data_IF_035124129510
#
_entry.id   IF_035124129510
#
_cell.length_a   1.000
_cell.length_b   1.000
_cell.length_c   1.000
_cell.angle_alpha   90.00
_cell.angle_beta   90.00
_cell.angle_gamma   90.00
#
_symmetry.space_group_name_H-M   'P 1'
#
loop_
_entity.id
_entity.type
_entity.pdbx_description
1 polymer ?
#
# COMPACT_ATOMS: atom_id res chain seq x y z
N UNK A 1 10.92 -18.55 -16.28
CA UNK A 1 10.10 -18.93 -15.01
C UNK A 1 10.06 -17.98 -13.84
N UNK A 2 9.19 -17.78 -13.19
CA UNK A 2 9.23 -16.09 -12.59
C UNK A 2 9.51 -16.86 -11.03
N UNK A 3 10.50 -16.31 -10.32
CA UNK A 3 10.50 -16.76 -8.83
C UNK A 3 10.26 -15.76 -7.73
N UNK A 4 10.06 -16.17 -6.75
CA UNK A 4 9.76 -15.82 -5.54
C UNK A 4 11.58 -15.83 -4.29
N UNK A 5 10.84 -15.10 -3.37
CA UNK A 5 11.43 -15.20 -2.68
C UNK A 5 11.60 -15.58 -1.12
N UNK A 6 11.46 -16.63 -0.21
CA UNK A 6 10.57 -16.84 1.00
C UNK A 6 11.98 -16.90 1.67
N UNK A 7 11.71 -16.18 2.91
CA UNK A 7 12.36 -16.54 4.45
C UNK A 7 14.22 -16.76 4.13
N UNK A 8 14.84 -16.14 2.70
CA UNK A 8 16.30 -16.64 2.50
C UNK A 8 16.59 -17.01 1.40
N UNK A 9 15.50 -18.05 0.80
CA UNK A 9 15.53 -18.79 -0.17
C UNK A 9 15.10 -18.20 -1.61
N UNK A 10 15.68 -18.59 -2.70
CA UNK A 10 14.80 -18.17 -4.23
C UNK A 10 14.06 -19.60 -4.49
N UNK A 11 12.74 -19.13 -5.07
CA UNK A 11 11.83 -20.38 -4.71
C UNK A 11 11.34 -20.18 -6.55
N UNK A 12 10.75 -21.67 -7.29
CA UNK A 12 9.79 -21.32 -8.55
C UNK A 12 8.61 -20.65 -7.99
N UNK A 13 8.27 -20.20 -8.87
CA UNK A 13 6.65 -19.00 -8.25
C UNK A 13 5.88 -19.95 -8.65
N UNK A 14 5.55 -21.31 -9.52
CA UNK A 14 4.80 -22.58 -9.74
C UNK A 14 4.66 -23.82 -8.30
N UNK A 15 5.67 -23.10 -7.53
CA UNK A 15 5.52 -24.61 -6.47
C UNK A 15 5.16 -24.04 -5.24
N UNK A 16 4.02 -25.15 -4.62
CA UNK A 16 3.72 -24.15 -3.23
C UNK A 16 4.47 -24.50 -2.40
N UNK A 17 4.28 -22.82 -1.75
CA UNK A 17 5.57 -22.50 -0.68
C UNK A 17 5.26 -21.94 0.68
N UNK A 18 3.72 -21.45 1.01
CA UNK A 18 3.55 -21.22 1.91
C UNK A 18 2.42 -22.25 2.78
N UNK A 19 2.56 -22.37 4.13
CA UNK A 19 1.51 -23.47 4.98
C UNK A 19 -0.03 -23.17 4.82
N UNK A 20 -1.08 -24.06 4.81
CA UNK A 20 -1.81 -23.21 4.44
C UNK A 20 -2.29 -23.04 6.08
N UNK A 21 -1.81 -22.80 7.16
CA UNK A 21 -1.87 -22.90 8.80
C UNK A 21 -1.14 -21.22 8.68
N UNK A 22 -0.46 -20.26 7.52
CA UNK A 22 -0.27 -19.20 7.90
C UNK A 22 -1.29 -18.11 8.55
N UNK A 23 -1.20 -17.38 9.16
CA UNK A 23 -1.89 -16.49 9.77
C UNK A 23 -1.79 -15.37 8.80
N UNK A 24 -0.96 -15.37 8.27
CA UNK A 24 -1.56 -14.28 7.22
C UNK A 24 -2.56 -14.48 6.18
N UNK A 25 -2.04 -15.66 5.76
CA UNK A 25 -3.40 -16.43 4.86
C UNK A 25 -4.66 -16.66 5.08
N UNK A 26 -5.16 -17.29 6.59
CA UNK A 26 -6.16 -17.38 7.53
C UNK A 26 -7.07 -16.11 8.18
N UNK A 27 -6.33 -15.11 8.48
CA UNK A 27 -6.81 -13.98 9.27
C UNK A 27 -6.07 -12.67 8.83
N UNK A 28 -5.47 -12.73 7.96
CA UNK A 28 -4.44 -11.37 7.33
C UNK A 28 -3.50 -10.36 8.29
N UNK A 29 -3.16 -11.40 9.21
CA UNK A 29 -2.35 -11.03 10.19
C UNK A 29 -0.85 -10.79 9.68
N UNK A 30 -1.00 -9.66 9.48
CA UNK A 30 0.51 -9.02 8.60
C UNK A 30 0.37 -7.83 8.22
N UNK A 31 1.54 -7.65 7.80
CA UNK A 31 2.43 -6.32 6.75
C UNK A 31 2.38 -6.48 5.76
N UNK A 32 2.44 -5.35 4.65
CA UNK A 32 3.38 -5.64 2.96
C UNK A 32 3.80 -4.08 2.79
N UNK A 33 4.63 -4.02 1.78
CA UNK A 33 5.11 -3.02 1.45
C UNK A 33 4.56 -3.11 -0.42
N UNK A 34 5.16 -2.05 -0.71
CA UNK A 34 4.99 -1.98 -2.68
C UNK A 34 6.77 -1.08 -2.57
N UNK A 35 7.48 -1.94 -3.39
CA UNK A 35 8.56 -0.85 -3.28
C UNK A 35 9.23 -0.95 -4.77
N UNK A 36 9.10 0.46 -5.14
CA UNK A 36 9.33 0.24 -6.88
C UNK A 36 10.85 0.13 -6.84
N UNK A 37 11.28 -0.87 -8.06
CA UNK A 37 12.88 -0.71 -8.37
C UNK A 37 13.16 0.49 -9.82
N UNK A 38 14.18 1.24 -10.60
CA UNK A 38 13.77 2.04 -11.25
C UNK A 38 15.32 1.66 -11.74
N UNK A 39 15.87 1.31 -12.69
CA UNK A 39 17.09 0.89 -13.55
C UNK A 39 18.00 0.16 -12.44
N UNK A 40 17.31 -1.35 -11.82
CA UNK A 40 18.26 -2.00 -10.84
C UNK A 40 18.12 -1.19 -9.44
N UNK A 41 17.73 0.09 -9.31
CA UNK A 41 18.04 0.68 -7.87
C UNK A 41 16.54 0.70 -7.02
N UNK A 42 16.20 0.38 -5.70
CA UNK A 42 15.25 0.19 -5.06
C UNK A 42 14.66 2.46 -4.49
N UNK A 43 13.76 2.31 -4.72
CA UNK A 43 13.36 3.99 -4.53
C UNK A 43 12.57 3.61 -2.90
N UNK A 44 13.23 4.71 -2.23
CA UNK A 44 13.03 5.22 -0.87
C UNK A 44 12.98 3.89 0.26
N UNK A 45 13.92 3.17 -0.01
CA UNK A 45 13.88 2.01 1.00
C UNK A 45 13.86 2.01 2.54
N UNK A 46 14.18 3.11 2.72
CA UNK A 46 14.49 3.02 4.42
C UNK A 46 13.18 4.09 4.76
N UNK A 47 12.28 4.46 3.42
CA UNK A 47 10.75 4.96 4.54
C UNK A 47 9.95 3.79 4.13
N UNK A 48 9.96 2.95 3.21
CA UNK A 48 9.56 1.49 3.42
C UNK A 48 9.50 0.68 4.61
N UNK A 49 11.29 0.30 5.34
CA UNK A 49 11.52 -0.40 6.03
C UNK A 49 10.96 0.54 7.11
N UNK A 50 11.29 1.84 7.36
CA UNK A 50 11.09 2.25 8.81
C UNK A 50 9.19 2.04 8.98
N UNK A 51 8.15 2.03 8.00
CA UNK A 51 6.62 1.93 8.05
C UNK A 51 6.48 0.54 7.91
N UNK A 52 7.59 0.05 7.81
CA UNK A 52 7.14 -2.02 8.07
C UNK A 52 7.73 -2.17 9.37
N UNK A 53 8.89 -1.94 9.72
CA UNK A 53 9.28 -1.56 11.69
C UNK A 53 8.42 -1.34 12.12
N UNK A 54 8.14 -0.13 12.03
CA UNK A 54 6.72 0.39 13.07
C UNK A 54 5.77 -0.55 12.96
N UNK A 55 5.17 -0.60 12.08
CA UNK A 55 3.66 -1.50 11.99
C UNK A 55 4.36 -2.55 12.20
N UNK A 56 5.21 -3.07 12.51
CA UNK A 56 5.81 -4.73 12.99
C UNK A 56 5.79 -4.47 14.29
N UNK A 57 6.55 -3.70 15.05
CA UNK A 57 6.51 -3.62 16.22
C UNK A 57 4.80 -3.32 16.98
N UNK A 58 3.89 -2.42 16.35
CA UNK A 58 2.81 -1.79 16.77
C UNK A 58 1.63 -3.07 16.72
N UNK A 59 2.01 -4.25 15.79
CA UNK A 59 2.13 -5.65 16.01
C UNK A 59 1.91 -6.37 16.87
N UNK A 60 3.14 -6.63 17.27
CA UNK A 60 3.60 -7.71 18.24
C UNK A 60 4.21 -8.27 16.88
N UNK A 61 4.78 -8.32 16.00
CA UNK A 61 5.42 -8.95 14.84
C UNK A 61 7.16 -8.48 15.10
N UNK A 62 8.01 -9.54 14.31
CA UNK A 62 8.94 -9.56 14.40
C UNK A 62 9.35 -9.56 12.74
N UNK A 63 10.57 -8.61 12.77
CA UNK A 63 10.88 -8.71 11.15
C UNK A 63 12.50 -9.19 10.80
N UNK A 64 12.53 -10.79 11.09
CA UNK A 64 13.31 -11.48 10.64
C UNK A 64 14.44 -11.21 10.12
N UNK A 65 14.80 -9.73 9.87
CA UNK A 65 16.11 -9.19 8.95
C UNK A 65 16.48 -8.39 9.15
N UNK A 66 17.74 -7.39 8.93
CA UNK A 66 18.00 -6.14 8.69
C UNK A 66 17.99 -5.24 7.78
N UNK A 67 17.70 -4.29 7.39
CA UNK A 67 17.44 -3.24 6.56
C UNK A 67 18.25 -3.79 5.58
N UNK A 68 19.57 -3.93 5.80
CA UNK A 68 20.30 -4.37 4.30
C UNK A 68 20.07 -5.68 3.90
N UNK A 69 20.14 -6.97 4.82
CA UNK A 69 19.21 -8.00 3.96
C UNK A 69 18.13 -8.12 3.70
N UNK A 70 17.25 -6.70 3.79
CA UNK A 70 15.89 -6.94 3.37
C UNK A 70 16.31 -6.48 1.82
N UNK A 71 17.00 -4.98 2.02
CA UNK A 71 17.46 -4.59 0.69
C UNK A 71 18.25 -5.42 -0.53
N UNK A 72 18.69 -6.58 0.20
CA UNK A 72 19.43 -7.39 -0.83
C UNK A 72 18.43 -8.28 -1.19
N UNK A 73 17.47 -8.26 -0.20
CA UNK A 73 16.23 -9.51 -1.35
C UNK A 73 15.30 -8.65 -1.88
N UNK A 74 15.03 -7.23 -1.64
CA UNK A 74 14.10 -6.62 -2.57
C UNK A 74 15.24 -6.87 -4.00
N UNK A 75 16.43 -6.04 -4.34
CA UNK A 75 17.22 -6.54 -5.13
C UNK A 75 17.23 -7.60 -6.07
N UNK A 76 17.71 -8.69 -5.06
CA UNK A 76 17.49 -10.13 -5.47
C UNK A 76 16.82 -10.38 -6.00
N UNK A 77 15.76 -10.00 -6.02
CA UNK A 77 13.86 -10.89 -6.61
C UNK A 77 13.71 -10.24 -7.82
N UNK A 78 14.00 -8.61 -8.24
CA UNK A 78 14.29 -8.00 -9.49
C UNK A 78 14.96 -8.72 -10.37
N UNK A 79 15.91 -9.11 -9.55
CA UNK A 79 17.38 -9.26 -10.79
C UNK A 79 17.15 -11.20 -10.82
N UNK A 80 16.61 -11.39 -9.56
CA UNK A 80 16.44 -13.15 -9.97
C UNK A 80 14.68 -13.45 -11.40
N UNK A 81 14.21 -12.12 -11.49
CA UNK A 81 13.32 -12.26 -12.59
C UNK A 81 13.74 -11.51 -13.86
N UNK A 82 14.63 -11.21 -13.94
CA UNK A 82 15.37 -10.39 -14.85
C UNK A 82 14.87 -8.93 -15.29
N UNK A 83 14.22 -8.52 -14.22
CA UNK A 83 13.57 -7.40 -14.03
C UNK A 83 14.62 -5.84 -13.55
N UNK A 84 14.67 -4.91 -14.64
CA UNK A 84 15.72 -3.54 -14.57
C UNK A 84 14.70 -2.59 -13.70
N UNK A 85 13.18 -2.75 -14.08
CA UNK A 85 12.31 -1.46 -13.32
C UNK A 85 11.47 -3.23 -12.91
N UNK A 86 10.97 -2.86 -11.29
CA UNK A 86 10.13 -3.78 -11.07
C UNK A 86 9.32 -2.91 -9.99
N UNK A 87 8.01 -3.35 -10.17
CA UNK A 87 7.18 -3.44 -8.69
C UNK A 87 7.66 -4.69 -7.26
N UNK A 88 8.32 -4.42 -6.43
CA UNK A 88 8.54 -5.30 -5.81
C UNK A 88 7.77 -5.61 -4.13
N UNK A 89 6.95 -6.84 -4.33
CA UNK A 89 6.21 -7.02 -2.97
C UNK A 89 6.73 -7.35 -1.93
N UNK A 90 6.76 -7.05 -0.74
CA UNK A 90 7.61 -7.71 0.08
C UNK A 90 6.50 -7.99 1.30
N UNK A 91 6.08 -9.01 1.91
CA UNK A 91 5.04 -9.21 2.89
C UNK A 91 5.54 -10.46 3.60
N UNK A 92 5.15 -9.49 4.97
CA UNK A 92 5.29 -9.99 6.42
C UNK A 92 4.12 -10.54 7.37
N UNK A 93 3.99 -12.14 7.39
CA UNK A 93 3.00 -12.52 8.30
C UNK A 93 3.54 -12.90 9.58
N UNK A 94 2.59 -13.45 10.73
CA UNK A 94 2.76 -13.84 11.93
C UNK A 94 3.31 -15.25 11.96
N UNK A 95 3.11 -15.71 10.78
CA UNK A 95 3.65 -17.29 10.16
C UNK A 95 2.42 -18.33 10.35
N UNK A 96 2.88 -19.31 10.15
CA UNK A 96 2.10 -20.58 10.70
C UNK A 96 1.43 -20.50 11.98
N UNK A 97 0.53 -21.09 12.23
CA UNK A 97 -0.14 -21.71 13.50
C UNK A 97 -1.31 -22.19 13.50
N UNK A 98 -1.04 -22.92 14.77
CA UNK A 98 -2.86 -23.72 15.28
C UNK A 98 -3.74 -22.51 15.24
N UNK A 99 -4.96 -22.66 14.69
CA UNK A 99 -6.57 -22.04 14.67
C UNK A 99 -7.03 -21.51 16.01
N UNK A 100 -7.30 -20.09 15.75
CA UNK A 100 -7.34 -19.12 16.89
C UNK A 100 -7.20 -18.05 16.54
N UNK A 101 -7.21 -17.04 17.50
CA UNK A 101 -6.99 -15.32 17.32
C UNK A 101 -5.91 -15.24 17.95
N UNK A 102 -5.56 -15.86 19.70
CA UNK A 102 -4.63 -15.56 20.35
C UNK A 102 -3.35 -16.11 19.55
N UNK A 103 -1.93 -15.39 19.14
CA UNK A 103 -1.07 -15.36 18.86
C UNK A 103 0.07 -16.90 19.80
N UNK A 104 0.67 -17.75 19.99
CA UNK A 104 1.42 -18.58 20.60
C UNK A 104 2.70 -17.79 20.92
N UNK A 105 3.07 -18.21 21.89
CA UNK A 105 4.32 -17.66 21.68
C UNK A 105 5.73 -18.56 21.15
N UNK A 106 6.50 -17.60 20.47
CA UNK A 106 7.43 -18.32 19.79
C UNK A 106 6.99 -18.42 18.31
N UNK A 107 6.56 -17.38 17.13
CA UNK A 107 5.69 -18.11 16.30
C UNK A 107 6.96 -17.48 15.20
N UNK A 108 7.53 -18.27 14.40
CA UNK A 108 8.44 -18.28 12.94
C UNK A 108 7.42 -17.09 11.94
N UNK A 109 7.67 -16.03 12.10
CA UNK A 109 7.48 -14.80 10.49
C UNK A 109 7.47 -15.51 9.59
N UNK A 110 6.42 -15.69 8.55
CA UNK A 110 7.05 -15.30 6.92
C UNK A 110 7.29 -14.29 6.47
N UNK A 111 8.33 -13.88 5.73
CA UNK A 111 8.92 -12.98 4.71
C UNK A 111 8.90 -13.76 3.73
N UNK A 112 8.44 -12.90 2.61
CA UNK A 112 7.71 -13.34 1.20
C UNK A 112 8.14 -12.23 0.59
N UNK A 113 8.53 -12.00 -0.74
CA UNK A 113 8.97 -11.50 -1.66
C UNK A 113 9.03 -11.70 -3.18
N UNK A 114 7.82 -11.14 -3.78
CA UNK A 114 7.63 -10.95 -5.09
C UNK A 114 7.75 -10.18 -6.27
N UNK A 115 8.48 -10.27 -7.34
CA UNK A 115 8.27 -8.90 -8.08
C UNK A 115 7.78 -9.04 -9.63
N UNK A 116 7.01 -8.17 -9.95
CA UNK A 116 6.64 -7.63 -11.20
C UNK A 116 7.22 -6.61 -12.34
N UNK A 117 7.01 -6.68 -13.57
CA UNK A 117 6.70 -5.69 -14.26
C UNK A 117 6.33 -4.03 -13.46
N UNK A 118 7.15 -2.91 -13.58
CA UNK A 118 6.44 -1.57 -13.14
C UNK A 118 5.75 -1.53 -14.10
N UNK A 119 3.74 -1.07 -13.54
CA UNK A 119 2.82 -0.29 -14.52
C UNK A 119 3.20 0.59 -15.53
N UNK A 120 2.84 -0.13 -16.72
CA UNK A 120 2.95 0.92 -17.55
C UNK A 120 2.43 2.60 -17.41
N UNK A 121 2.51 3.58 -18.16
CA UNK A 121 1.93 4.82 -18.83
C UNK A 121 0.03 4.75 -18.28
N UNK A 122 -0.13 5.05 -17.06
CA UNK A 122 -0.95 5.27 -16.78
C UNK A 122 -2.41 6.47 -17.86
N UNK A 123 -3.54 6.38 -17.98
CA UNK A 123 -3.97 7.50 -18.58
C UNK A 123 -4.71 8.18 -16.84
N UNK A 124 -4.71 9.04 -17.53
CA UNK A 124 -5.89 9.99 -16.00
C UNK A 124 -6.85 9.37 -15.49
N UNK A 125 -6.72 8.81 -14.18
CA UNK A 125 -7.94 8.34 -13.38
C UNK A 125 -9.33 8.96 -13.33
N UNK A 126 -10.34 8.01 -13.73
CA UNK A 126 -11.74 8.84 -13.37
C UNK A 126 -11.90 8.01 -12.05
N UNK A 127 -12.77 8.80 -11.47
CA UNK A 127 -12.81 8.61 -9.70
C UNK A 127 -14.26 8.51 -9.55
N UNK A 128 -14.75 7.47 -8.18
CA UNK A 128 -16.10 7.76 -7.54
C UNK A 128 -16.28 7.89 -6.29
N UNK A 129 -16.20 8.30 -5.46
CA UNK A 129 -16.88 7.97 -4.63
C UNK A 129 -17.36 6.84 -3.95
N UNK A 130 -16.98 6.35 -3.24
CA UNK A 130 -17.28 4.68 -2.72
C UNK A 130 -18.45 5.43 -1.76
N UNK A 131 -19.41 4.64 -1.67
CA UNK A 131 -20.74 4.60 -0.81
C UNK A 131 -21.06 3.19 -0.20
N UNK A 132 -20.15 2.03 -0.37
CA UNK A 132 -20.45 0.87 0.03
C UNK A 132 -19.54 0.37 0.86
N UNK A 133 -18.09 1.18 1.17
CA UNK A 133 -17.66 1.29 2.25
C UNK A 133 -16.82 2.32 2.58
N UNK A 134 -16.12 2.19 4.01
CA UNK A 134 -15.43 3.74 4.16
C UNK A 134 -14.16 3.47 4.97
N UNK A 135 -13.25 4.47 5.22
CA UNK A 135 -12.21 4.00 6.17
C UNK A 135 -12.61 3.91 7.43
N UNK A 136 -11.68 3.63 8.31
CA UNK A 136 -12.25 3.46 9.66
C UNK A 136 -11.57 4.76 10.04
N UNK A 137 -11.17 5.47 10.90
CA UNK A 137 -10.00 6.89 10.82
C UNK A 137 -9.69 6.52 12.47
N UNK A 138 -10.73 5.86 13.53
CA UNK A 138 -10.67 5.00 14.99
C UNK A 138 -10.00 4.08 15.00
N UNK A 139 -9.90 3.40 13.79
CA UNK A 139 -9.10 2.14 13.76
C UNK A 139 -7.45 2.47 13.56
N UNK A 140 -6.53 1.80 14.39
CA UNK A 140 -5.16 1.80 14.15
C UNK A 140 -4.97 1.02 12.57
N UNK A 141 -5.39 0.60 12.26
CA UNK A 141 -5.35 -0.25 11.21
C UNK A 141 -5.25 0.68 9.56
N UNK A 142 -6.16 1.65 9.93
CA UNK A 142 -6.45 2.76 8.70
C UNK A 142 -4.83 3.42 8.59
N UNK A 143 -3.77 3.50 9.52
CA UNK A 143 -2.46 3.62 9.44
C UNK A 143 -1.36 2.76 9.47
N UNK A 144 -1.67 1.51 9.49
CA UNK A 144 -0.86 0.25 8.91
C UNK A 144 -0.92 -0.10 8.09
N UNK A 145 0.26 -0.62 7.13
CA UNK A 145 -0.06 -1.24 5.77
C UNK A 145 -0.23 -3.22 5.56
N UNK A 146 -1.56 -3.07 6.71
CA UNK A 146 -2.06 -4.61 6.73
C UNK A 146 -2.45 -5.46 5.57
N UNK A 147 -2.47 -6.76 6.20
CA UNK A 147 -2.95 -7.67 4.16
C UNK A 147 -4.62 -6.84 4.62
N UNK A 148 -5.11 -6.59 5.20
CA UNK A 148 -6.40 -6.35 5.14
C UNK A 148 -7.05 -5.43 4.21
N UNK A 149 -7.52 -6.14 3.16
CA UNK A 149 -7.54 -5.09 2.32
C UNK A 149 -8.64 -4.93 1.69
N UNK A 150 -9.99 -5.76 1.80
CA UNK A 150 -11.17 -5.74 1.32
C UNK A 150 -12.24 -4.69 1.06
N UNK A 151 -12.14 -3.70 2.18
CA UNK A 151 -12.20 -2.50 2.39
C UNK A 151 -11.90 -1.58 1.13
N UNK A 152 -10.62 -1.91 0.25
CA UNK A 152 -9.89 -0.81 -0.91
C UNK A 152 -10.69 -1.85 -2.28
N UNK A 153 -10.44 -3.39 -1.60
CA UNK A 153 -11.46 -4.16 -3.21
C UNK A 153 -13.06 -3.89 -3.30
N UNK A 154 -13.49 -3.45 -2.55
CA UNK A 154 -15.26 -3.37 -2.38
C UNK A 154 -14.98 -1.73 -3.10
N UNK A 155 -14.59 -0.94 -2.58
CA UNK A 155 -14.55 0.54 -3.08
C UNK A 155 -14.04 0.58 -4.50
N UNK A 156 -12.95 -0.33 -5.27
CA UNK A 156 -12.42 -0.59 -6.50
C UNK A 156 -13.27 -1.24 -7.09
N UNK A 157 -13.92 -2.38 -6.91
CA UNK A 157 -14.80 -2.94 -7.65
C UNK A 157 -16.45 -2.01 -7.73
N UNK A 158 -16.77 -1.65 -6.91
CA UNK A 158 -17.38 -0.02 -7.25
C UNK A 158 -17.63 0.79 -7.51
N UNK A 159 -15.87 0.98 -8.40
CA UNK A 159 -15.67 2.00 -9.34
C UNK A 159 -15.60 1.61 -10.55
N UNK A 160 -15.30 0.45 -10.40
CA UNK A 160 -15.16 -0.64 -11.87
C UNK A 160 -16.81 -1.01 -12.40
N UNK A 161 -17.81 -1.19 -11.72
CA UNK A 161 -19.11 -1.25 -11.97
C UNK A 161 -20.09 0.00 -12.15
N UNK A 162 -19.15 0.95 -11.93
CA UNK A 162 -19.66 2.27 -12.63
C UNK A 162 -18.95 3.24 -13.85
N UNK A 163 -17.69 2.10 -14.19
CA UNK A 163 -17.19 2.61 -15.40
C UNK A 163 -15.83 3.67 -14.56
N UNK A 164 -15.22 3.84 -13.63
CA UNK A 164 -14.84 4.24 -13.34
C UNK A 164 -13.22 3.21 -12.90
N UNK A 165 -12.02 3.97 -13.00
CA UNK A 165 -11.13 3.67 -12.63
C UNK A 165 -10.63 3.51 -11.24
N UNK A 166 -10.94 4.31 -9.98
CA UNK A 166 -10.37 4.24 -8.36
C UNK A 166 -11.72 4.54 -7.72
N UNK A 167 -12.12 4.97 -6.87
CA UNK A 167 -13.12 5.43 -5.41
C UNK A 167 -12.12 5.88 -4.59
N UNK A 168 -12.71 7.19 -4.44
CA UNK A 168 -12.51 8.40 -3.06
C UNK A 168 -12.89 7.40 -2.04
N UNK A 169 -11.72 7.05 -0.66
CA UNK A 169 -12.78 6.45 0.35
C UNK A 169 -12.99 7.69 1.17
N UNK A 170 -14.43 7.66 1.93
CA UNK A 170 -14.22 8.81 2.77
C UNK A 170 -14.57 8.26 4.53
N UNK A 171 -13.92 9.34 5.28
CA UNK A 171 -13.87 8.15 6.89
C UNK A 171 -15.49 8.00 7.34
N UNK A 172 -15.96 8.07 8.64
CA UNK A 172 -16.75 7.58 9.11
C UNK A 172 -17.55 8.75 9.33
N UNK A 173 -16.71 10.37 9.14
CA UNK A 173 -17.23 11.68 9.53
C UNK A 173 -17.29 12.35 7.89
N UNK A 174 -17.93 11.21 7.25
CA UNK A 174 -17.94 12.11 5.71
C UNK A 174 -16.79 12.41 4.97
N UNK A 175 -15.45 12.91 5.52
CA UNK A 175 -14.61 13.75 4.88
C UNK A 175 -13.75 12.71 4.29
N UNK A 176 -12.63 12.98 3.04
CA UNK A 176 -11.86 12.83 2.16
C UNK A 176 -11.05 11.82 2.97
N UNK A 177 -10.42 10.69 2.85
CA UNK A 177 -9.70 9.95 3.45
C UNK A 177 -8.50 9.73 2.11
N UNK A 178 -8.32 8.59 1.29
CA UNK A 178 -7.69 8.50 0.52
C UNK A 178 -8.53 7.60 -0.52
N UNK A 179 -7.91 7.69 -1.55
CA UNK A 179 -8.38 6.27 -2.66
C UNK A 179 -7.81 4.34 -2.43
N UNK A 180 -8.91 3.98 -3.14
CA UNK A 180 -8.97 2.61 -2.90
C UNK A 180 -7.50 1.94 -2.14
N UNK A 181 -6.42 2.61 -3.07
CA UNK A 181 -5.08 1.88 -2.65
C UNK A 181 -4.21 2.93 -3.29
N UNK A 182 -4.01 4.19 -2.95
CA UNK A 182 -3.45 5.38 -3.03
C UNK A 182 -3.58 6.70 -2.22
N UNK A 183 -2.84 7.60 -1.91
CA UNK A 183 -2.90 8.71 -1.17
C UNK A 183 -3.55 9.55 -2.16
N UNK A 184 -4.16 10.60 -2.07
CA UNK A 184 -4.92 11.77 -2.74
C UNK A 184 -4.82 12.76 -1.99
N UNK A 185 -4.05 13.66 -3.92
CA UNK A 185 -3.30 15.35 -3.61
C UNK A 185 -4.67 15.96 -4.36
N UNK A 186 -5.04 17.64 -3.79
CA UNK A 186 -5.47 18.53 -4.64
C UNK A 186 -5.35 19.72 -4.56
N UNK A 187 -5.19 20.13 -5.39
CA UNK A 187 -4.62 21.35 -5.62
C UNK A 187 -5.96 22.45 -6.02
N UNK A 188 -5.59 23.47 -4.38
CA UNK A 188 -6.64 23.98 -4.55
C UNK A 188 -6.59 25.42 -3.96
N UNK A 189 -7.00 26.85 -4.46
CA UNK A 189 -6.63 28.16 -4.78
C UNK A 189 -4.87 27.94 -4.70
N UNK A 190 -4.49 27.45 -5.68
CA UNK A 190 -3.33 27.16 -6.34
C UNK A 190 -2.03 26.28 -5.11
N UNK A 191 -2.72 25.81 -3.85
CA UNK A 191 -2.02 24.90 -3.00
C UNK A 191 -1.94 23.65 -3.10
N UNK A 192 -1.30 22.82 -2.91
CA UNK A 192 -1.30 21.33 -3.18
C UNK A 192 -1.62 20.79 -1.60
N UNK A 193 -2.72 20.09 -1.24
CA UNK A 193 -3.45 19.74 -0.44
C UNK A 193 -3.65 18.13 -0.30
N UNK A 194 -3.30 17.40 1.27
CA UNK A 194 -4.04 15.81 0.92
C UNK A 194 -4.70 15.99 3.09
N UNK A 195 -5.54 14.82 2.66
CA UNK A 195 -6.20 14.28 4.09
C UNK A 195 -5.16 14.01 4.58
N UNK A 196 -5.05 14.77 6.07
CA UNK A 196 -4.69 14.11 7.12
C UNK A 196 -4.51 12.67 7.39
N UNK A 197 -3.11 11.84 8.34
CA UNK A 197 -3.69 10.17 8.18
C UNK A 197 -4.50 10.49 9.56
N UNK A 198 -5.02 11.44 10.45
CA UNK A 198 -5.65 11.63 11.07
C UNK A 198 -7.27 10.95 10.72
N UNK A 199 -7.33 11.56 9.26
CA UNK A 199 -8.90 11.09 8.84
C UNK A 199 -8.95 9.71 8.27
N UNK A 200 -7.50 9.07 8.35
CA UNK A 200 -7.92 7.30 8.00
C UNK A 200 -7.06 7.46 6.64
N UNK A 201 -6.29 8.38 6.48
CA UNK A 201 -5.02 8.26 5.03
C UNK A 201 -3.96 7.21 5.45
N UNK A 202 -3.69 6.63 5.03
CA UNK A 202 -2.20 5.38 4.96
C UNK A 202 -1.27 6.51 4.87
N UNK A 203 -0.03 6.86 5.94
CA UNK A 203 1.04 7.45 5.88
C UNK A 203 1.93 7.23 4.45
N UNK A 204 1.79 7.12 3.16
CA UNK A 204 2.45 6.76 2.12
C UNK A 204 3.80 7.27 2.05
N UNK A 205 4.49 6.43 1.48
CA UNK A 205 6.16 7.03 1.76
C UNK A 205 5.65 8.30 0.37
N UNK A 206 5.62 7.91 -0.88
CA UNK A 206 5.25 9.11 -1.86
C UNK A 206 4.67 10.13 -1.08
N UNK A 207 3.37 10.22 -0.04
CA UNK A 207 3.11 11.03 -0.14
C UNK A 207 3.73 11.81 0.99
N UNK A 208 4.54 11.01 2.03
CA UNK A 208 5.71 12.06 2.61
C UNK A 208 6.64 12.68 1.84
N UNK A 209 6.78 12.03 0.71
CA UNK A 209 7.84 12.41 0.15
C UNK A 209 7.50 13.84 -1.27
N UNK A 210 5.95 14.27 -1.29
CA UNK A 210 5.54 15.12 -2.15
C UNK A 210 5.38 16.29 -0.90
N UNK A 211 4.97 16.03 0.13
CA UNK A 211 4.44 16.94 1.42
C UNK A 211 5.87 17.76 1.64
N UNK A 212 7.05 16.97 1.15
CA UNK A 212 8.69 17.72 1.39
C UNK A 212 8.75 18.76 0.22
N UNK A 213 8.74 17.71 -1.04
CA UNK A 213 8.92 18.01 -1.80
C UNK A 213 8.41 19.47 -2.50
N UNK A 214 7.10 19.13 -2.48
CA UNK A 214 5.86 20.81 -2.97
C UNK A 214 5.64 21.64 -2.15
N UNK A 215 5.93 21.10 -0.54
CA UNK A 215 5.18 21.96 0.56
C UNK A 215 4.20 21.80 0.60
N UNK A 216 3.38 20.65 -0.07
CA UNK A 216 1.75 20.39 0.39
C UNK A 216 1.29 20.37 1.66
N UNK A 217 0.23 21.38 1.83
CA UNK A 217 -0.54 21.38 3.57
C UNK A 217 -1.24 19.96 3.57
N UNK A 218 -1.20 19.24 5.13
CA UNK A 218 -2.32 18.29 5.47
C UNK A 218 -3.65 19.33 5.86
N UNK A 219 -4.92 18.74 5.13
CA UNK A 219 -5.92 19.66 5.16
C UNK A 219 -7.07 18.79 5.34
N UNK A 220 -8.09 18.51 6.27
CA UNK A 220 -9.11 18.08 5.77
C UNK A 220 -10.13 18.81 5.09
N UNK A 221 -10.61 17.78 4.31
CA UNK A 221 -10.78 17.74 2.88
C UNK A 221 -12.70 16.82 2.78
N UNK A 222 -13.66 17.32 2.71
CA UNK A 222 -14.48 17.16 2.03
C UNK A 222 -15.29 17.10 0.54
N UNK A 223 -16.34 16.17 0.16
CA UNK A 223 -16.58 16.23 -1.31
C UNK A 223 -16.85 17.31 -2.12
N UNK A 224 -17.22 18.16 -0.94
CA UNK A 224 -17.27 19.66 -1.96
C UNK A 224 -15.79 20.05 -2.39
N UNK A 225 -15.30 19.63 -1.31
CA UNK A 225 -13.60 20.72 -1.79
C UNK A 225 -12.95 19.89 -3.05
N UNK A 226 -13.15 18.98 -3.41
CA UNK A 226 -12.80 18.08 -4.56
C UNK A 226 -13.20 18.90 -6.17
N UNK A 227 -14.61 19.23 -6.01
CA UNK A 227 -15.43 19.83 -7.22
C UNK A 227 -14.55 21.35 -6.92
N UNK A 228 -14.03 21.59 -6.18
CA UNK A 228 -13.16 23.21 -6.58
C UNK A 228 -11.55 22.67 -6.75
N UNK A 229 -11.18 21.88 -6.93
CA UNK A 229 -9.83 21.35 -7.10
C UNK A 229 -9.62 21.66 -8.48
N UNK A 230 -8.25 22.31 -8.63
CA UNK A 230 -7.57 22.82 -10.32
C UNK A 230 -7.05 21.44 -10.66
N UNK A 231 -6.67 21.02 -9.72
CA UNK A 231 -5.82 19.31 -10.15
C UNK A 231 -6.34 18.42 -9.28
N UNK A 232 -5.85 17.27 -9.84
CA UNK A 232 -6.26 15.96 -8.30
C UNK A 232 -5.22 15.12 -9.06
N UNK A 233 -4.32 14.58 -8.25
CA UNK A 233 -3.18 13.40 -8.42
C UNK A 233 -3.73 11.89 -7.80
N UNK A 234 -3.60 11.04 -7.89
CA UNK A 234 -3.51 9.76 -6.85
C UNK A 234 -1.90 9.26 -6.64
N UNK A 235 -1.78 8.82 -5.84
CA UNK A 235 0.10 8.92 -5.39
C UNK A 235 0.08 7.29 -4.94
N UNK A 236 1.30 6.69 -5.35
CA UNK A 236 1.43 5.10 -4.70
C UNK A 236 2.92 5.33 -4.67
N UNK A 237 3.61 3.86 -3.92
CA UNK A 237 5.08 3.78 -4.21
C UNK A 237 5.20 3.98 -5.52
N UNK A 238 4.66 3.51 -6.28
CA UNK A 238 5.02 3.24 -7.83
C UNK A 238 4.98 4.34 -8.82
N UNK A 239 4.14 5.62 -8.33
CA UNK A 239 4.17 6.68 -8.91
C UNK A 239 2.74 7.37 -8.56
N UNK A 240 2.61 8.59 -9.39
CA UNK A 240 2.21 9.88 -9.37
C UNK A 240 1.05 9.52 -10.78
N UNK A 241 -0.48 9.39 -10.49
CA UNK A 241 -1.15 9.07 -11.81
C UNK A 241 -2.31 10.37 -11.43
N UNK A 242 -2.21 11.41 -12.54
CA UNK A 242 -3.31 12.52 -12.49
C UNK A 242 -5.14 11.78 -12.42
N UNK A 243 -5.64 12.61 -12.18
CA UNK A 243 -7.26 12.30 -11.80
C UNK A 243 -7.94 13.56 -13.58
N UNK A 244 -8.77 12.57 -14.10
CA UNK A 244 -9.21 12.90 -14.86
C UNK A 244 -10.88 13.83 -14.67
N UNK A 245 -11.54 13.11 -13.30
CA UNK A 245 -12.34 14.18 -12.62
C UNK A 245 -13.31 12.88 -11.61
N UNK A 246 -14.28 13.29 -11.26
CA UNK A 246 -15.06 12.83 -10.62
C UNK A 246 -16.14 12.26 -11.19
N UNK A 247 -16.94 11.29 -11.57
CA UNK A 247 -17.96 11.08 -12.14
C UNK A 247 -19.08 10.82 -11.15
N UNK A 248 -20.64 10.60 -11.20
CA UNK A 248 -21.59 11.00 -10.02
C UNK A 248 -21.58 9.51 -10.08
#
# INVERSE_FOLDING_TARGET
>A
MSSIWLNGEFLPADRPALLASDRGLTLGDGLFETIAVKAGTALRLDAHFRRLRSGAEFLGLTVPMTDEGLADAVAGIAGANGLHDAAVRLTLTAGPAPRGLPRPVGLTPTLLLTAGPMPGEQLPARLIIATRTCRNEQSPLSRLKTLNYLDSIIARNEAQARGADDAILLNSRGQVAEASAANLFARIDGHWLTPPIADGALPGTMRAALIKAWGAGERRLMPADLDRAEEMILTTALGIRPVAGIIG
#
